data_IF_497392191780
#
_entry.id   IF_497392191780
#
_cell.length_a   1.000
_cell.length_b   1.000
_cell.length_c   1.000
_cell.angle_alpha   90.00
_cell.angle_beta   90.00
_cell.angle_gamma   90.00
#
_symmetry.space_group_name_H-M   'P 1'
#
loop_
_entity.id
_entity.type
_entity.pdbx_description
1 polymer ?
#
# COMPACT_ATOMS: atom_id res chain seq x y z
N UNK A 1 8.99 6.73 -16.99
CA UNK A 1 9.42 6.08 -15.84
C UNK A 1 9.72 7.96 -14.75
N UNK A 2 9.01 7.92 -13.60
CA UNK A 2 9.36 8.85 -12.65
C UNK A 2 10.18 8.52 -12.20
N UNK A 3 11.44 8.43 -11.90
CA UNK A 3 12.27 7.92 -10.82
C UNK A 3 12.14 8.80 -9.22
N UNK A 4 11.54 8.21 -8.73
CA UNK A 4 10.89 9.01 -7.12
C UNK A 4 12.51 9.11 -6.64
N UNK A 5 13.12 9.86 -6.60
CA UNK A 5 14.31 10.17 -5.88
C UNK A 5 13.49 10.09 -4.72
N UNK A 6 13.63 9.22 -3.07
CA UNK A 6 13.39 9.44 -2.56
C UNK A 6 13.72 10.46 -1.57
N UNK A 7 12.92 10.76 -0.63
CA UNK A 7 13.89 12.08 0.24
C UNK A 7 14.77 11.47 1.07
N UNK A 8 16.03 12.39 0.86
CA UNK A 8 17.20 11.85 1.52
C UNK A 8 16.81 13.01 2.72
N UNK A 9 17.58 12.24 4.44
CA UNK A 9 17.77 12.85 5.20
C UNK A 9 19.25 12.88 5.55
N UNK A 10 20.13 13.81 5.32
CA UNK A 10 21.39 14.49 5.36
C UNK A 10 21.85 14.37 6.79
N UNK A 11 22.93 13.85 7.94
CA UNK A 11 23.66 13.98 9.29
C UNK A 11 23.88 15.75 9.16
N UNK A 12 24.31 16.19 7.90
CA UNK A 12 24.94 17.35 8.12
C UNK A 12 23.41 18.83 8.29
N UNK A 13 22.38 18.43 8.32
CA UNK A 13 21.35 19.22 7.96
C UNK A 13 20.52 18.55 9.17
N UNK A 14 20.51 17.19 9.68
CA UNK A 14 19.78 16.76 10.40
C UNK A 14 20.39 15.48 11.19
N UNK A 15 21.11 16.06 12.47
CA UNK A 15 22.09 15.50 12.91
C UNK A 15 20.98 14.77 14.55
N UNK A 16 20.08 15.48 14.81
CA UNK A 16 19.61 14.88 16.31
C UNK A 16 18.74 13.81 15.20
N UNK A 17 18.06 13.77 14.19
CA UNK A 17 17.23 12.24 13.82
C UNK A 17 18.30 11.46 13.21
N UNK A 18 19.71 11.80 12.79
CA UNK A 18 20.31 10.63 12.35
C UNK A 18 21.19 10.06 13.70
N UNK A 19 21.46 10.62 14.60
CA UNK A 19 22.33 9.85 16.33
C UNK A 19 20.79 9.27 16.88
N UNK A 20 19.70 9.43 16.26
CA UNK A 20 18.66 8.96 17.52
C UNK A 20 18.35 7.22 16.48
N UNK A 21 18.89 7.23 15.28
CA UNK A 21 18.80 6.17 14.33
C UNK A 21 18.94 4.47 15.54
N UNK A 22 18.09 3.72 15.66
CA UNK A 22 18.18 2.35 15.99
C UNK A 22 18.09 1.44 15.14
N UNK A 23 18.66 0.18 15.29
CA UNK A 23 18.35 -0.75 15.04
C UNK A 23 17.27 -1.83 15.09
N UNK A 24 16.18 -2.17 14.53
CA UNK A 24 15.24 -3.26 14.90
C UNK A 24 15.86 -4.24 15.76
N UNK A 25 14.87 -4.64 16.47
CA UNK A 25 15.36 -6.01 17.24
C UNK A 25 15.00 -7.14 16.73
N UNK A 26 15.91 -8.34 16.85
CA UNK A 26 15.82 -9.56 16.69
C UNK A 26 14.41 -9.91 16.17
N UNK A 27 14.03 -10.43 14.53
CA UNK A 27 12.68 -10.66 14.30
C UNK A 27 12.69 -12.69 14.05
N UNK A 28 11.83 -12.92 14.35
CA UNK A 28 11.41 -14.44 14.32
C UNK A 28 10.38 -14.43 12.70
N UNK A 29 9.95 -15.56 12.07
CA UNK A 29 9.22 -15.85 11.05
C UNK A 29 8.16 -15.44 11.37
N UNK A 30 7.10 -14.63 10.78
CA UNK A 30 5.73 -14.23 11.72
C UNK A 30 5.61 -13.37 12.09
N UNK A 31 6.87 -12.46 12.34
CA UNK A 31 6.97 -11.52 13.16
C UNK A 31 6.71 -9.76 12.08
N UNK A 32 5.83 -8.71 12.94
CA UNK A 32 5.61 -7.81 11.67
C UNK A 32 5.97 -6.52 12.64
N UNK A 33 6.54 -5.41 11.47
CA UNK A 33 7.10 -4.36 12.09
C UNK A 33 6.10 -3.24 11.34
N UNK A 34 5.77 -2.62 12.40
CA UNK A 34 5.02 -1.31 11.59
C UNK A 34 5.69 -0.16 12.03
N UNK A 35 6.29 1.09 10.83
CA UNK A 35 6.97 2.02 10.95
C UNK A 35 6.03 3.06 10.57
N UNK A 36 5.54 4.64 10.77
CA UNK A 36 4.52 5.27 10.48
C UNK A 36 4.91 6.24 9.14
N UNK A 37 6.20 5.87 8.98
CA UNK A 37 6.78 6.44 7.22
C UNK A 37 6.27 4.90 6.33
N UNK A 38 6.23 4.04 6.61
CA UNK A 38 5.67 2.74 5.61
C UNK A 38 4.41 2.50 5.90
N UNK A 39 3.63 3.74 5.13
CA UNK A 39 2.10 3.24 5.08
C UNK A 39 1.81 2.09 4.19
N UNK A 40 1.45 0.85 4.52
CA UNK A 40 1.49 0.40 4.05
C UNK A 40 -0.01 -0.94 4.72
N UNK A 41 0.00 0.27 5.46
CA UNK A 41 -1.59 -0.02 6.63
C UNK A 41 -2.23 1.08 5.54
N UNK A 42 -3.18 0.74 5.36
CA UNK A 42 -4.44 1.83 4.25
C UNK A 42 -6.14 1.50 4.66
N UNK A 43 -6.45 2.76 5.18
CA UNK A 43 -8.18 2.23 5.34
C UNK A 43 -8.56 2.83 3.86
N UNK A 44 -10.03 1.81 3.99
CA UNK A 44 -10.68 1.91 2.49
C UNK A 44 -11.68 3.85 2.80
N UNK A 45 -11.09 4.85 2.29
CA UNK A 45 -11.46 5.54 2.41
C UNK A 45 -11.35 7.01 0.98
N UNK A 46 -12.20 7.60 0.69
CA UNK A 46 -12.62 8.32 -0.27
C UNK A 46 -10.97 8.64 -1.05
N UNK A 47 -10.16 9.22 -0.21
CA UNK A 47 -8.93 9.67 -1.24
C UNK A 47 -7.81 8.46 -1.97
N UNK A 48 -8.06 6.89 -1.14
CA UNK A 48 -7.31 5.63 -1.25
C UNK A 48 -8.25 4.61 -2.41
N UNK A 49 -10.12 5.02 -2.54
CA UNK A 49 -10.56 4.36 -3.09
C UNK A 49 -10.60 4.10 -4.71
N UNK A 50 -9.95 5.76 -5.61
CA UNK A 50 -9.28 5.66 -6.98
C UNK A 50 -8.39 4.59 -6.93
N UNK A 51 -7.17 4.54 -5.91
CA UNK A 51 -5.85 3.60 -6.18
C UNK A 51 -6.56 2.07 -5.61
N UNK A 52 -7.16 1.76 -5.15
CA UNK A 52 -7.89 0.59 -5.21
C UNK A 52 -8.54 -0.41 -6.33
N UNK A 53 -9.06 0.50 -7.64
CA UNK A 53 -9.89 0.27 -8.47
C UNK A 53 -8.57 -0.29 -9.22
N UNK A 54 -7.55 0.49 -9.34
CA UNK A 54 -6.16 0.20 -10.26
C UNK A 54 -5.34 -1.15 -9.72
N UNK A 55 -5.42 -1.19 -8.07
CA UNK A 55 -4.81 -2.43 -8.17
C UNK A 55 -5.70 -3.42 -8.03
N UNK A 56 -6.73 -3.40 -8.40
CA UNK A 56 -7.88 -4.30 -8.26
C UNK A 56 -7.49 -5.03 -10.12
N UNK A 57 -7.54 -4.21 -11.04
CA UNK A 57 -7.43 -4.47 -12.56
C UNK A 57 -6.03 -4.71 -12.72
N UNK A 58 -5.06 -4.59 -11.97
CA UNK A 58 -3.67 -4.85 -11.84
C UNK A 58 -3.35 -6.58 -11.57
N UNK A 59 -4.27 -6.93 -10.27
CA UNK A 59 -4.62 -8.32 -9.99
C UNK A 59 -5.30 -9.02 -10.73
N UNK A 60 -6.23 -8.24 -10.98
CA UNK A 60 -7.12 -9.22 -12.02
C UNK A 60 -6.06 -9.69 -13.69
N UNK A 61 -5.33 -8.60 -14.28
CA UNK A 61 -4.20 -8.95 -14.93
C UNK A 61 -3.34 -10.06 -15.22
N UNK A 62 -2.61 -9.86 -13.53
CA UNK A 62 -1.15 -9.61 -13.25
C UNK A 62 -0.43 -9.03 -13.84
N UNK A 63 -0.57 -7.94 -14.02
CA UNK A 63 0.39 -6.61 -14.08
C UNK A 63 0.89 -6.20 -13.08
N UNK A 64 1.87 -5.51 -12.74
CA UNK A 64 2.43 -4.55 -11.51
C UNK A 64 1.47 -3.93 -11.51
N UNK A 65 1.10 -3.33 -10.10
CA UNK A 65 0.62 -1.90 -9.87
C UNK A 65 1.21 -0.83 -10.04
N UNK A 66 0.53 1.08 -10.19
CA UNK A 66 1.34 1.75 -11.02
C UNK A 66 2.02 2.53 -10.43
N UNK A 67 2.23 2.23 -9.64
CA UNK A 67 3.40 2.31 -8.23
C UNK A 67 4.76 1.93 -8.59
N UNK A 68 4.79 0.29 -8.71
CA UNK A 68 5.41 -0.36 -9.24
C UNK A 68 6.40 -0.17 -10.30
N UNK A 69 7.58 -1.02 -10.49
CA UNK A 69 8.19 -1.21 -12.03
C UNK A 69 7.56 -1.99 -12.74
N UNK A 70 7.13 -1.62 -13.90
CA UNK A 70 6.49 -2.21 -15.11
C UNK A 70 7.28 -3.48 -15.59
N UNK A 71 7.58 -4.12 -14.50
CA UNK A 71 8.38 -5.32 -15.03
C UNK A 71 7.20 -6.61 -15.37
N UNK A 72 6.01 -6.64 -15.06
CA UNK A 72 4.82 -7.23 -15.00
C UNK A 72 5.49 -9.00 -14.42
N UNK A 73 6.20 -9.12 -14.01
CA UNK A 73 6.31 -10.43 -13.96
C UNK A 73 5.54 -11.71 -13.40
N UNK A 74 4.37 -11.29 -12.97
CA UNK A 74 3.51 -12.16 -12.85
C UNK A 74 2.31 -12.69 -13.76
N UNK A 75 2.40 -11.82 -14.61
CA UNK A 75 1.42 -11.78 -15.58
C UNK A 75 0.63 -13.47 -16.28
N UNK A 76 2.04 -14.01 -16.14
CA UNK A 76 2.08 -15.40 -16.71
C UNK A 76 2.66 -16.63 -16.09
N UNK A 77 2.62 -15.88 -14.72
CA UNK A 77 3.36 -16.87 -13.07
C UNK A 77 2.42 -18.20 -13.17
N UNK A 78 2.59 -19.66 -13.29
CA UNK A 78 1.43 -20.31 -12.86
C UNK A 78 1.55 -20.38 -11.52
N UNK A 79 0.18 -20.58 -10.79
CA UNK A 79 -0.01 -21.14 -9.30
C UNK A 79 -0.71 -19.46 -8.51
N UNK A 80 -0.09 -18.34 -9.51
CA UNK A 80 -0.41 -16.97 -9.13
C UNK A 80 -2.00 -16.66 -8.21
N UNK A 81 -1.76 -16.24 -7.49
CA UNK A 81 -3.50 -16.14 -6.83
C UNK A 81 -4.65 -15.43 -7.82
N UNK A 82 -5.64 -15.54 -7.42
CA UNK A 82 -7.14 -15.43 -8.09
C UNK A 82 -7.94 -14.62 -7.41
N UNK A 83 -8.97 -13.67 -7.89
CA UNK A 83 -10.31 -13.87 -7.37
C UNK A 83 -10.83 -14.63 -6.54
N UNK A 84 -10.87 -15.95 -6.64
CA UNK A 84 -11.18 -16.96 -5.89
C UNK A 84 -10.36 -17.38 -4.84
N UNK A 85 -9.51 -16.78 -5.20
CA UNK A 85 -8.49 -16.97 -3.37
C UNK A 85 -9.02 -16.02 -2.20
N UNK A 86 -9.42 -15.48 -2.81
CA UNK A 86 -9.58 -14.25 -1.97
C UNK A 86 -11.23 -14.82 -0.62
N UNK A 87 -10.88 -14.14 0.51
CA UNK A 87 -12.02 -14.34 1.56
C UNK A 87 -12.73 -12.79 1.75
N UNK A 88 -13.65 -13.02 2.14
CA UNK A 88 -14.87 -12.08 2.07
C UNK A 88 -13.82 -10.65 2.28
N UNK A 89 -13.56 -10.95 3.54
CA UNK A 89 -12.75 -9.20 3.77
C UNK A 89 -11.81 -8.97 2.87
N UNK A 90 -10.79 -9.98 2.34
CA UNK A 90 -10.02 -9.22 1.04
C UNK A 90 -10.59 -8.78 -0.06
N UNK A 91 -12.04 -9.70 -0.44
CA UNK A 91 -12.50 -8.75 -1.64
C UNK A 91 -13.03 -7.65 -1.26
N UNK A 92 -13.31 -7.52 -0.18
CA UNK A 92 -13.41 -5.81 -0.05
C UNK A 92 -12.56 -4.77 0.01
N UNK A 93 -11.42 -5.06 0.72
CA UNK A 93 -9.97 -4.23 0.64
C UNK A 93 -9.83 -4.01 -0.83
N UNK A 94 -9.51 -5.18 -1.80
CA UNK A 94 -9.54 -4.84 -2.84
C UNK A 94 -10.88 -4.60 -3.69
N UNK A 95 -11.45 -3.98 -3.57
CA UNK A 95 -12.58 -3.20 -3.95
C UNK A 95 -13.68 -4.46 -4.83
N UNK A 96 -13.71 -5.88 -4.73
CA UNK A 96 -14.79 -6.73 -5.13
C UNK A 96 -15.97 -6.80 -4.72
N UNK A 97 -16.27 -5.78 -3.43
CA UNK A 97 -17.53 -5.68 -3.04
C UNK A 97 -17.59 -3.94 -3.07
N UNK A 98 -18.93 -3.73 -3.49
CA UNK A 98 -19.44 -2.10 -2.83
C UNK A 98 -18.47 -1.47 -1.48
N UNK A 99 -17.46 -0.20 -2.01
CA UNK A 99 -17.50 0.36 -0.69
C UNK A 99 -18.91 0.92 -0.42
N UNK A 100 -18.27 1.54 0.85
CA UNK A 100 -19.54 2.25 1.78
C UNK A 100 -19.34 3.77 1.22
N UNK A 101 -20.58 4.30 0.96
CA UNK A 101 -20.55 5.63 0.49
C UNK A 101 -20.05 6.89 1.82
N UNK A 102 -18.85 7.59 1.21
CA UNK A 102 -18.79 8.10 2.43
C UNK A 102 -19.42 9.71 2.24
N UNK A 103 -20.55 10.14 3.20
CA UNK A 103 -21.00 10.83 2.57
C UNK A 103 -20.13 11.99 3.15
N UNK A 104 -20.07 13.23 2.21
CA UNK A 104 -19.00 14.72 2.32
C UNK A 104 -19.33 15.24 2.92
N UNK A 105 -20.42 15.49 3.62
CA UNK A 105 -21.16 16.47 4.30
C UNK A 105 -21.01 16.58 5.96
N UNK A 106 -20.05 16.25 6.57
CA UNK A 106 -19.13 15.99 7.96
C UNK A 106 -18.44 17.75 7.82
N UNK A 107 -18.55 18.18 6.88
CA UNK A 107 -17.77 19.93 6.92
C UNK A 107 -18.99 20.60 7.10
N UNK A 108 -19.95 21.05 7.75
CA UNK A 108 -20.55 22.39 7.73
C UNK A 108 -20.51 22.36 9.41
N UNK A 109 -20.18 22.53 9.85
CA UNK A 109 -20.34 23.18 11.58
C UNK A 109 -18.80 22.85 12.41
N UNK A 110 -18.16 23.80 12.31
CA UNK A 110 -17.49 24.34 13.31
C UNK A 110 -16.75 25.44 13.49
#
# INVERSE_FOLDING_TARGET
>A
MKSGSGHHIPKENYPEITNNMTTMLNLQPGDTVFCTCFLYVSSVCPANSNYIKLQRDAFLTGLAPPDSPGNHCEEKAKGRARPDDLNEQARHSMGFTKLPEVSLDAKKNQ
#
